data_IF_765292353683
#
_entry.id   IF_765292353683
#
_cell.length_a   1.000
_cell.length_b   1.000
_cell.length_c   1.000
_cell.angle_alpha   90.00
_cell.angle_beta   90.00
_cell.angle_gamma   90.00
#
_symmetry.space_group_name_H-M   'P 1'
#
loop_
_entity.id
_entity.type
_entity.pdbx_description
1 polymer ?
#
# COMPACT_ATOMS: atom_id res chain seq x y z
N UNK A 1 -8.25 -8.70 -0.12
CA UNK A 1 -7.48 -7.38 0.57
C UNK A 1 -6.77 -6.50 -0.30
N UNK A 2 -6.92 -5.05 -0.46
CA UNK A 2 -5.77 -4.22 -1.18
C UNK A 2 -5.22 -3.60 -0.42
N UNK A 3 -3.92 -3.72 -0.75
CA UNK A 3 -2.69 -2.79 -0.25
C UNK A 3 -2.98 -1.72 -1.23
N UNK A 4 -3.07 -0.67 -0.13
CA UNK A 4 -3.24 0.37 -0.47
C UNK A 4 -1.91 1.84 -0.34
N UNK A 5 -1.18 1.19 0.20
CA UNK A 5 0.26 2.19 0.48
C UNK A 5 1.53 1.47 1.51
N UNK A 6 2.41 1.50 1.35
CA UNK A 6 3.42 0.77 2.18
C UNK A 6 4.24 1.78 2.37
N UNK A 7 5.37 1.84 3.40
CA UNK A 7 6.57 2.05 3.61
C UNK A 7 7.14 1.73 3.17
N UNK A 8 8.23 2.49 2.12
CA UNK A 8 9.45 2.38 1.85
C UNK A 8 10.58 2.00 2.96
N UNK A 9 11.12 0.50 3.23
CA UNK A 9 12.36 0.30 4.17
C UNK A 9 13.72 0.16 3.22
N UNK A 10 13.25 -0.03 2.08
CA UNK A 10 14.38 -0.94 1.24
C UNK A 10 13.92 -0.70 0.00
N UNK A 11 15.33 -0.33 -1.08
CA UNK A 11 15.29 -0.20 -2.70
C UNK A 11 14.78 1.32 -2.90
N UNK A 12 14.57 1.94 -2.59
CA UNK A 12 13.86 3.20 -2.29
C UNK A 12 14.96 4.07 -3.71
N UNK A 13 15.82 4.19 -4.19
CA UNK A 13 16.72 4.70 -5.37
C UNK A 13 16.32 3.63 -6.62
N UNK A 14 15.86 2.41 -6.37
CA UNK A 14 15.15 2.00 -8.01
C UNK A 14 13.36 2.36 -7.56
N UNK A 15 13.12 2.82 -6.31
CA UNK A 15 11.49 3.36 -6.62
C UNK A 15 11.19 4.87 -7.15
N UNK A 16 12.55 6.13 -6.82
CA UNK A 16 12.30 7.18 -7.43
C UNK A 16 12.89 6.92 -8.78
N UNK A 17 13.84 5.96 -8.96
CA UNK A 17 13.97 5.73 -10.54
C UNK A 17 12.98 5.65 -11.66
N UNK A 18 11.79 4.31 -11.14
CA UNK A 18 10.62 4.42 -11.63
C UNK A 18 9.42 5.05 -11.46
N UNK A 19 9.50 6.37 -10.47
CA UNK A 19 8.18 7.06 -10.02
C UNK A 19 8.47 8.51 -11.05
N UNK A 20 10.47 8.96 -10.60
CA UNK A 20 10.52 9.78 -11.32
C UNK A 20 10.98 10.68 -9.35
N UNK A 21 11.22 12.19 -10.26
CA UNK A 21 11.76 12.86 -8.94
C UNK A 21 10.07 13.73 -7.81
N UNK A 22 10.01 12.98 -6.88
CA UNK A 22 8.82 13.29 -6.08
C UNK A 22 9.33 12.93 -4.86
N UNK A 23 8.71 13.53 -3.93
CA UNK A 23 9.10 13.08 -2.27
C UNK A 23 8.82 11.67 -2.29
N UNK A 24 9.49 11.18 -1.09
CA UNK A 24 9.83 9.74 -0.52
C UNK A 24 8.43 9.56 -0.31
N UNK A 25 7.56 10.13 0.88
CA UNK A 25 5.96 10.06 1.00
C UNK A 25 5.27 9.98 0.05
N UNK A 26 5.45 10.41 -1.03
CA UNK A 26 4.91 10.15 -2.49
C UNK A 26 4.97 8.71 -3.50
N UNK A 27 5.94 7.80 -2.95
CA UNK A 27 6.46 7.04 -3.75
C UNK A 27 5.45 5.72 -3.88
N UNK A 28 4.95 5.68 -2.56
CA UNK A 28 4.29 4.00 -2.02
C UNK A 28 2.54 4.59 -1.74
N UNK A 29 2.22 5.81 -1.64
CA UNK A 29 1.11 6.64 -1.12
C UNK A 29 -0.58 6.06 -1.47
N UNK A 30 -0.43 5.15 -2.67
CA UNK A 30 -1.03 4.40 -3.18
C UNK A 30 -1.18 3.64 -4.05
N UNK A 31 -2.62 2.50 -3.99
CA UNK A 31 -2.86 1.29 -4.78
C UNK A 31 -1.51 1.11 -6.10
N UNK A 32 -2.12 2.39 -7.06
CA UNK A 32 -1.13 2.33 -8.15
C UNK A 32 0.28 3.06 -8.38
N UNK A 33 0.33 3.43 -7.31
CA UNK A 33 1.70 4.49 -7.06
C UNK A 33 2.69 3.34 -6.51
N UNK A 34 2.46 2.38 -5.32
CA UNK A 34 3.06 1.55 -5.14
C UNK A 34 3.58 0.34 -6.23
N UNK A 35 2.40 -0.11 -6.77
CA UNK A 35 3.10 -1.33 -7.87
C UNK A 35 4.13 -0.40 -8.45
N UNK A 36 3.90 1.11 -9.35
CA UNK A 36 5.40 1.06 -9.87
C UNK A 36 6.18 1.62 -9.74
N UNK A 37 6.18 1.81 -8.27
CA UNK A 37 7.20 1.73 -7.55
C UNK A 37 7.97 0.40 -7.25
N UNK A 38 7.23 -0.59 -6.44
CA UNK A 38 7.63 -2.21 -6.73
C UNK A 38 7.53 -2.94 -8.29
N UNK A 39 7.60 -2.43 -9.15
CA UNK A 39 7.71 -2.52 -10.18
C UNK A 39 6.43 -4.18 -10.45
N UNK A 40 5.48 -3.71 -9.76
CA UNK A 40 4.44 -4.88 -9.76
C UNK A 40 3.72 -4.53 -10.98
N UNK A 41 3.39 -5.68 -11.96
CA UNK A 41 2.23 -5.58 -12.88
C UNK A 41 1.60 -6.23 -13.17
N UNK A 42 0.35 -6.57 -14.07
CA UNK A 42 -0.53 -7.60 -14.49
C UNK A 42 0.44 -8.94 -14.48
N UNK A 43 1.56 -9.78 -15.09
CA UNK A 43 2.48 -10.56 -15.14
C UNK A 43 2.35 -11.13 -13.41
N UNK A 44 1.98 -10.47 -12.40
CA UNK A 44 1.95 -11.09 -10.88
C UNK A 44 0.69 -11.54 -10.61
N UNK A 45 -0.20 -11.48 -11.71
CA UNK A 45 -1.73 -11.90 -11.59
C UNK A 45 -1.84 -13.42 -11.03
N UNK A 46 -2.55 -13.80 -10.29
CA UNK A 46 -2.62 -15.21 -10.06
C UNK A 46 -1.08 -15.80 -9.68
N UNK A 47 -0.27 -15.30 -9.41
CA UNK A 47 0.89 -15.97 -8.53
C UNK A 47 0.33 -15.93 -6.84
N UNK A 48 1.42 -17.09 -6.76
CA UNK A 48 1.18 -16.88 -4.84
C UNK A 48 2.20 -16.42 -3.99
N UNK A 49 1.55 -15.54 -3.08
CA UNK A 49 2.22 -14.70 -2.45
C UNK A 49 3.26 -15.47 -0.96
N UNK A 50 3.28 -16.42 -1.03
CA UNK A 50 4.36 -17.80 -0.82
C UNK A 50 5.46 -18.24 -1.72
N UNK A 51 5.69 -17.45 -2.32
CA UNK A 51 6.55 -18.16 -3.48
C UNK A 51 7.97 -16.66 -3.14
N UNK A 52 9.02 -17.09 -4.07
CA UNK A 52 10.12 -16.47 -4.28
C UNK A 52 10.24 -15.20 -4.97
N UNK A 53 9.16 -14.97 -5.96
CA UNK A 53 9.44 -13.62 -7.14
C UNK A 53 8.20 -12.69 -5.97
N UNK A 54 7.51 -12.65 -5.03
CA UNK A 54 6.55 -11.70 -4.81
C UNK A 54 6.36 -12.40 -3.08
N UNK A 55 6.75 -11.97 -2.03
CA UNK A 55 5.89 -12.42 -0.87
C UNK A 55 5.66 -11.24 0.21
N UNK A 56 5.03 -11.84 0.83
CA UNK A 56 4.69 -11.30 2.59
C UNK A 56 5.41 -11.89 3.67
N UNK A 57 6.65 -10.38 4.20
CA UNK A 57 7.34 -11.12 5.37
C UNK A 57 6.64 -10.95 6.23
N UNK A 58 6.42 -11.47 7.49
CA UNK A 58 6.64 -11.23 8.92
C UNK A 58 7.19 -10.49 9.75
N UNK A 59 7.49 -9.69 10.63
CA UNK A 59 7.90 -8.33 11.14
C UNK A 59 7.74 -8.78 12.43
N UNK A 60 8.47 -7.95 13.44
CA UNK A 60 8.17 -7.78 14.95
C UNK A 60 7.06 -6.43 15.20
N UNK A 61 5.96 -7.12 15.43
CA UNK A 61 4.76 -5.81 15.47
C UNK A 61 4.93 -5.42 16.32
N UNK A 62 5.03 -3.84 16.14
CA UNK A 62 4.48 -2.83 16.83
C UNK A 62 3.71 -2.51 17.33
N UNK A 63 3.75 -3.11 18.40
CA UNK A 63 2.81 -3.01 19.72
C UNK A 63 2.21 -1.67 19.95
N UNK A 64 2.42 -0.50 19.98
CA UNK A 64 2.17 0.91 20.22
C UNK A 64 1.53 1.35 18.83
N UNK A 65 1.72 0.45 18.13
CA UNK A 65 1.24 1.14 16.53
C UNK A 65 -0.35 1.25 16.56
N UNK A 66 -1.32 2.24 16.65
CA UNK A 66 -2.65 2.87 16.49
C UNK A 66 -3.22 2.60 15.02
N UNK A 67 -4.13 1.70 15.03
CA UNK A 67 -4.72 1.05 13.61
C UNK A 67 -6.01 2.35 13.79
N UNK A 68 -6.50 2.30 12.81
CA UNK A 68 -7.63 3.92 12.42
C UNK A 68 -8.58 2.62 11.20
N UNK A 69 -9.62 3.44 11.07
CA UNK A 69 -10.04 2.59 9.87
C UNK A 69 -11.47 3.59 9.35
N UNK A 70 -11.32 3.53 7.97
CA UNK A 70 -12.58 4.53 7.84
C UNK A 70 -13.47 4.22 6.35
N UNK A 71 -14.15 4.56 5.71
CA UNK A 71 -14.60 4.44 4.67
C UNK A 71 -13.71 4.01 3.81
N UNK A 72 -13.56 3.51 2.40
CA UNK A 72 -12.88 2.98 1.46
C UNK A 72 -13.40 4.37 0.48
N UNK A 73 -12.19 4.68 -0.40
CA UNK A 73 -12.24 5.92 -1.05
C UNK A 73 -12.36 5.56 -2.60
N UNK A 74 -13.29 5.81 -3.67
CA UNK A 74 -12.95 5.75 -4.75
C UNK A 74 -14.44 4.70 -5.03
N UNK A 75 -15.39 4.53 -4.30
CA UNK A 75 -16.92 3.26 -4.41
C UNK A 75 -17.49 3.74 -4.15
N UNK A 76 -17.94 4.93 -4.56
CA UNK A 76 -19.34 5.89 -4.62
C UNK A 76 -20.26 4.77 -5.54
N UNK A 77 -19.75 4.08 -6.44
CA UNK A 77 -21.03 2.99 -6.59
C UNK A 77 -21.14 1.43 -6.04
N UNK A 78 -21.07 1.52 -4.51
CA UNK A 78 -21.07 0.15 -3.73
C UNK A 78 -21.91 0.37 -3.13
N UNK A 79 -23.19 1.72 -3.35
CA UNK A 79 -24.08 1.85 -2.46
C UNK A 79 -24.09 1.63 -0.79
N UNK A 80 -24.66 0.70 -0.28
CA UNK A 80 -24.76 0.53 1.28
C UNK A 80 -23.65 0.17 1.51
N UNK A 81 -22.62 0.12 0.77
CA UNK A 81 -21.35 -0.58 1.21
C UNK A 81 -19.87 0.80 1.24
N UNK A 82 -20.39 1.68 0.67
CA UNK A 82 -19.84 2.73 0.64
C UNK A 82 -19.36 3.27 2.49
N UNK A 83 -20.50 3.36 3.24
CA UNK A 83 -20.34 3.93 4.87
C UNK A 83 -19.91 2.69 5.37
N UNK A 84 -19.05 1.16 5.11
CA UNK A 84 -18.60 0.02 5.77
C UNK A 84 -17.15 0.61 5.92
N UNK A 85 -16.38 1.15 7.19
CA UNK A 85 -15.10 1.06 7.92
C UNK A 85 -13.99 -0.17 7.41
N UNK A 86 -14.19 -0.49 5.79
CA UNK A 86 -13.52 -1.49 5.48
C UNK A 86 -12.07 -1.20 4.92
N UNK A 87 -11.36 0.34 5.44
CA UNK A 87 -10.28 0.80 4.95
C UNK A 87 -9.15 0.77 6.25
N UNK A 88 -8.17 0.07 6.43
CA UNK A 88 -7.61 0.36 7.47
C UNK A 88 -6.09 1.10 7.36
N UNK A 89 -5.29 1.66 8.40
CA UNK A 89 -3.99 2.49 8.07
C UNK A 89 -3.69 2.43 9.25
N UNK A 90 -1.93 3.06 9.41
CA UNK A 90 -1.62 3.32 10.61
C UNK A 90 -1.71 4.64 11.09
N UNK A 91 -2.17 5.43 11.90
CA UNK A 91 -2.35 6.80 12.63
C UNK A 91 -0.70 7.60 12.38
N UNK A 92 -0.63 8.31 11.87
CA UNK A 92 0.41 9.36 11.74
C UNK A 92 1.76 8.70 10.92
N UNK A 93 1.48 7.62 10.16
CA UNK A 93 2.03 7.22 8.96
C UNK A 93 1.72 8.50 8.05
N UNK A 94 2.86 9.12 7.39
CA UNK A 94 3.39 9.91 6.24
C UNK A 94 3.05 9.08 5.20
N UNK A 95 3.24 7.95 4.64
CA UNK A 95 3.19 7.54 3.41
C UNK A 95 1.59 6.82 3.32
N UNK A 96 0.54 6.69 4.04
CA UNK A 96 -0.45 6.52 4.05
C UNK A 96 -1.41 7.83 3.45
N UNK A 97 -2.21 7.88 2.09
CA UNK A 97 -2.65 9.00 1.43
C UNK A 97 -4.06 8.82 2.82
N UNK A 98 -4.42 10.39 2.95
CA UNK A 98 -5.61 10.29 3.66
C UNK A 98 -6.66 10.35 2.72
#
# INVERSE_FOLDING_TARGET
ILIRAVEPLEGIGIMRNRRGKMPDNNLTSGPGKLCIALGINKSFSGENLSDKRVWIEDTERNQSAVISSGKRIGIDYAEEFTEKPWRFWLDENIYVSR
#
